data_IF_254840562515
#
_entry.id   IF_254840562515
#
_cell.length_a   1.000
_cell.length_b   1.000
_cell.length_c   1.000
_cell.angle_alpha   90.00
_cell.angle_beta   90.00
_cell.angle_gamma   90.00
#
_symmetry.space_group_name_H-M   'P 1'
#
loop_
_entity.id
_entity.type
_entity.pdbx_description
1 polymer ?
#
# COMPACT_ATOMS: atom_id res chain seq x y z
N UNK A 1 0.87 2.62 -4.43
CA UNK A 1 1.58 1.82 -4.15
C UNK A 1 3.37 2.30 -3.24
N UNK A 2 3.65 3.26 -3.35
CA UNK A 2 5.36 4.28 -2.87
C UNK A 2 4.43 4.67 -1.45
N UNK A 3 4.71 4.14 -0.85
CA UNK A 3 3.99 4.69 0.84
C UNK A 3 5.23 4.21 1.83
N UNK A 4 5.02 4.38 3.37
CA UNK A 4 5.88 3.79 3.94
C UNK A 4 6.81 2.84 4.14
N UNK A 5 6.02 2.07 3.38
CA UNK A 5 6.62 0.15 3.32
C UNK A 5 7.70 0.01 3.02
N UNK A 6 8.68 0.79 2.12
CA UNK A 6 10.09 0.53 1.68
C UNK A 6 10.79 1.19 2.56
N UNK A 7 10.43 1.76 3.71
CA UNK A 7 11.59 2.89 4.82
C UNK A 7 10.70 2.05 5.85
N UNK A 8 10.04 0.81 6.05
CA UNK A 8 9.80 0.74 7.73
C UNK A 8 9.98 -0.70 7.58
N UNK A 9 9.40 -1.24 6.28
CA UNK A 9 9.42 -2.71 6.27
C UNK A 9 10.75 -3.95 6.51
N UNK A 10 12.13 -2.85 5.51
CA UNK A 10 12.94 -3.96 5.30
C UNK A 10 13.74 -4.64 6.43
N UNK A 11 13.77 -3.82 7.78
CA UNK A 11 14.14 -4.55 9.07
C UNK A 11 13.28 -5.23 9.68
N UNK A 12 12.04 -5.18 9.45
CA UNK A 12 11.31 -6.21 9.94
C UNK A 12 11.02 -7.85 9.12
N UNK A 13 11.25 -7.49 7.95
CA UNK A 13 11.45 -8.39 6.97
C UNK A 13 12.91 -9.33 7.60
N UNK A 14 13.64 -8.39 7.71
CA UNK A 14 14.94 -9.35 8.16
C UNK A 14 14.78 -10.28 9.10
N UNK A 15 14.26 -9.19 9.87
CA UNK A 15 14.32 -9.72 11.48
C UNK A 15 13.30 -10.88 11.08
N UNK A 16 12.17 -11.28 10.67
CA UNK A 16 11.84 -12.32 10.73
C UNK A 16 12.06 -13.50 9.55
N UNK A 17 12.76 -13.28 8.65
CA UNK A 17 13.29 -14.65 7.82
C UNK A 17 14.47 -14.73 8.39
N UNK A 18 15.55 -13.80 9.09
CA UNK A 18 16.68 -14.08 9.34
C UNK A 18 18.33 -13.75 8.69
N UNK A 19 17.57 -14.37 7.53
CA UNK A 19 18.83 -14.53 6.21
C UNK A 19 18.91 -13.21 5.22
N UNK A 20 19.64 -12.46 4.67
CA UNK A 20 19.54 -11.27 3.83
C UNK A 20 19.05 -11.81 2.44
N UNK A 21 19.78 -13.48 1.32
CA UNK A 21 19.24 -13.71 0.79
C UNK A 21 17.66 -13.77 0.61
N UNK A 22 17.03 -15.01 1.76
CA UNK A 22 15.62 -14.44 1.46
C UNK A 22 14.81 -13.04 1.53
N UNK A 23 15.39 -12.42 2.30
CA UNK A 23 14.63 -11.19 2.53
C UNK A 23 14.94 -10.80 1.07
N UNK A 24 15.43 -10.51 0.54
CA UNK A 24 15.63 -10.44 -1.37
C UNK A 24 14.79 -11.06 -2.24
N UNK A 25 15.13 -12.51 -2.04
CA UNK A 25 13.79 -13.36 -2.85
C UNK A 25 12.43 -12.78 -2.53
N UNK A 26 11.62 -12.38 -1.12
CA UNK A 26 10.53 -11.55 -0.65
C UNK A 26 10.06 -10.29 -1.82
N UNK A 27 11.20 -9.71 -1.96
CA UNK A 27 10.87 -8.05 -2.69
C UNK A 27 10.75 -8.76 -3.92
N UNK A 28 11.30 -9.92 -4.78
CA UNK A 28 10.98 -10.13 -5.97
C UNK A 28 9.56 -11.00 -6.26
N UNK A 29 9.55 -11.65 -5.18
CA UNK A 29 7.85 -12.44 -5.05
C UNK A 29 6.75 -11.70 -5.00
N UNK A 30 6.96 -10.15 -4.13
CA UNK A 30 5.83 -9.84 -3.73
C UNK A 30 4.85 -8.85 -4.76
N UNK A 31 6.21 -8.12 -5.62
CA UNK A 31 5.76 -7.49 -6.87
C UNK A 31 5.02 -8.45 -7.98
N UNK A 32 5.27 -9.76 -8.23
CA UNK A 32 4.60 -10.95 -9.07
C UNK A 32 3.39 -11.05 -8.27
N UNK A 33 3.52 -10.94 -7.25
CA UNK A 33 1.78 -10.93 -6.57
C UNK A 33 0.81 -10.17 -7.46
N UNK A 34 1.48 -8.47 -7.05
CA UNK A 34 1.14 -7.60 -7.26
C UNK A 34 0.35 -7.88 -8.92
N UNK A 35 1.30 -7.94 -9.54
CA UNK A 35 1.53 -7.89 -11.05
C UNK A 35 0.03 -9.21 -11.55
N UNK A 36 -0.24 -9.92 -10.66
CA UNK A 36 -1.42 -11.01 -11.30
C UNK A 36 -2.49 -10.38 -10.57
N UNK A 37 -2.65 -9.30 -9.52
CA UNK A 37 -3.69 -8.73 -8.78
C UNK A 37 -4.43 -7.63 -10.03
N UNK A 38 -3.06 -6.89 -10.42
CA UNK A 38 -3.73 -6.23 -11.51
C UNK A 38 -4.00 -6.16 -12.59
N UNK A 39 -3.88 -7.56 -13.01
CA UNK A 39 -4.38 -8.56 -14.45
C UNK A 39 -5.15 -8.95 -13.87
N UNK A 40 -6.20 -9.14 -12.98
CA UNK A 40 -7.45 -9.20 -12.76
C UNK A 40 -8.16 -8.56 -12.62
N UNK A 41 -7.46 -7.23 -11.69
CA UNK A 41 -8.45 -5.90 -11.81
C UNK A 41 -8.79 -5.45 -13.32
N UNK A 42 -7.92 -5.45 -14.45
CA UNK A 42 -7.83 -4.81 -15.23
C UNK A 42 -8.35 -5.62 -16.55
N UNK A 43 -8.77 -7.10 -15.87
CA UNK A 43 -10.72 -7.73 -16.45
C UNK A 43 -11.53 -7.20 -16.37
N UNK A 44 -11.51 -6.85 -14.68
CA UNK A 44 -12.58 -6.72 -13.96
C UNK A 44 -13.41 -5.44 -14.85
N UNK A 45 -12.32 -4.09 -14.60
CA UNK A 45 -12.54 -3.02 -14.87
C UNK A 45 -12.77 -2.84 -16.28
N UNK A 46 -12.63 -4.02 -17.34
CA UNK A 46 -12.83 -3.84 -18.37
C UNK A 46 -14.13 -4.82 -19.28
N UNK A 47 -14.66 -5.14 -18.11
CA UNK A 47 -16.40 -5.39 -18.39
C UNK A 47 -17.46 -4.21 -17.83
N UNK A 48 -16.40 -3.22 -16.82
CA UNK A 48 -17.08 -2.29 -16.04
C UNK A 48 -16.65 -0.98 -16.30
N UNK A 49 -15.81 -0.13 -17.36
CA UNK A 49 -15.05 1.05 -17.84
C UNK A 49 -15.73 2.16 -17.12
N UNK A 50 -17.18 2.05 -17.35
CA UNK A 50 -17.59 3.52 -17.36
C UNK A 50 -18.37 3.51 -14.96
N UNK A 51 -17.66 2.98 -14.36
CA UNK A 51 -17.88 2.90 -12.78
C UNK A 51 -16.76 3.36 -11.98
N UNK A 52 -16.60 4.00 -11.19
CA UNK A 52 -15.75 4.03 -9.91
C UNK A 52 -16.11 2.92 -8.75
N UNK A 53 -15.35 2.92 -8.32
CA UNK A 53 -15.42 1.94 -6.77
C UNK A 53 -15.11 0.59 -6.47
N UNK A 54 -14.12 0.31 -8.00
CA UNK A 54 -13.77 -1.16 -8.20
C UNK A 54 -14.09 -2.26 -7.43
N UNK A 55 -14.14 -2.69 -6.19
CA UNK A 55 -14.28 -4.04 -5.38
C UNK A 55 -15.84 -4.10 -5.50
N UNK A 56 -16.34 -3.00 -5.43
CA UNK A 56 -17.85 -2.51 -4.86
C UNK A 56 -18.85 -3.07 -6.07
N UNK A 57 -18.12 -2.70 -7.13
CA UNK A 57 -18.95 -2.69 -8.66
C UNK A 57 -18.72 -4.03 -9.22
N UNK A 58 -17.18 -4.75 -8.69
CA UNK A 58 -16.80 -6.28 -9.46
C UNK A 58 -18.17 -7.14 -8.24
N UNK A 59 -17.43 -7.04 -7.48
CA UNK A 59 -18.50 -7.84 -6.55
C UNK A 59 -20.00 -7.95 -5.85
N UNK A 60 -20.76 -6.54 -6.57
CA UNK A 60 -22.15 -6.57 -6.45
C UNK A 60 -22.52 -7.60 -8.28
N UNK A 61 -21.73 -7.60 -8.81
CA UNK A 61 -21.94 -7.47 -9.98
C UNK A 61 -21.75 -9.24 -10.71
N UNK A 62 -20.33 -10.31 -9.27
CA UNK A 62 -20.30 -10.84 -9.43
C UNK A 62 -21.03 -12.06 -8.84
N UNK A 63 -21.60 -11.44 -7.79
CA UNK A 63 -22.64 -12.00 -6.87
C UNK A 63 -23.49 -11.76 -6.68
N UNK A 64 -24.79 -11.53 -7.52
CA UNK A 64 -26.15 -10.79 -7.37
C UNK A 64 -27.09 -11.73 -6.55
N UNK A 65 -27.04 -12.56 -6.14
CA UNK A 65 -27.93 -13.75 -5.31
C UNK A 65 -26.83 -13.99 -4.18
N UNK A 66 -27.28 -14.21 -3.09
CA UNK A 66 -28.33 -13.46 -2.79
C UNK A 66 -28.26 -11.78 -2.56
N UNK A 67 -29.83 -11.10 -2.86
CA UNK A 67 -29.50 -9.92 -3.34
C UNK A 67 -28.64 -8.93 -2.15
N UNK A 68 -27.60 -8.21 -2.17
CA UNK A 68 -27.15 -7.22 -1.37
C UNK A 68 -26.35 -8.10 -0.58
N UNK A 69 -25.78 -9.33 -0.04
CA UNK A 69 -25.25 -9.84 0.45
C UNK A 69 -24.26 -9.88 0.79
N UNK A 70 -23.09 -9.64 -0.98
CA UNK A 70 -21.85 -9.99 -0.49
C UNK A 70 -21.55 -8.34 -0.39
N UNK A 71 -22.30 -7.99 -1.15
CA UNK A 71 -21.92 -5.92 -1.48
C UNK A 71 -21.86 -5.87 -0.06
N UNK A 72 -23.10 -6.28 0.86
CA UNK A 72 -23.38 -5.45 1.88
C UNK A 72 -22.03 -5.81 3.35
N UNK A 73 -22.09 -7.59 2.83
CA UNK A 73 -20.70 -7.83 4.15
C UNK A 73 -19.61 -7.28 3.53
N UNK A 74 -19.02 -6.89 2.20
CA UNK A 74 -17.99 -5.94 1.59
C UNK A 74 -17.99 -4.58 2.11
N UNK A 75 -18.93 -3.96 2.12
CA UNK A 75 -19.18 -2.88 2.43
C UNK A 75 -19.14 -2.03 3.96
N UNK A 76 -19.57 -3.39 4.77
CA UNK A 76 -19.85 -3.29 6.50
C UNK A 76 -18.09 -3.40 6.50
N UNK A 77 -17.78 -4.56 6.15
CA UNK A 77 -16.11 -4.57 6.18
C UNK A 77 -15.03 -3.70 5.70
N UNK A 78 -15.36 -2.77 4.65
CA UNK A 78 -14.69 -1.73 3.95
C UNK A 78 -14.69 -0.56 4.49
N UNK A 79 -15.99 -0.30 5.16
CA UNK A 79 -15.78 0.83 6.01
C UNK A 79 -15.07 0.48 7.50
N UNK A 80 -15.55 -0.33 7.82
CA UNK A 80 -14.26 -0.86 9.52
C UNK A 80 -13.06 -1.08 9.06
N UNK A 81 -12.65 -1.03 7.79
CA UNK A 81 -11.11 -1.17 7.44
C UNK A 81 -11.18 -0.15 7.01
N UNK A 82 -11.23 1.21 6.35
CA UNK A 82 -11.20 2.56 5.90
C UNK A 82 -10.23 3.27 6.45
N UNK A 83 -9.22 2.44 7.54
CA UNK A 83 -8.45 3.53 8.15
C UNK A 83 -7.35 3.96 7.14
N UNK A 84 -6.34 5.17 7.98
CA UNK A 84 -5.39 5.47 7.30
C UNK A 84 -3.96 5.74 8.51
N UNK A 85 -4.28 4.89 9.66
CA UNK A 85 -3.39 4.83 10.85
C UNK A 85 -1.92 4.79 10.78
N UNK A 86 -1.03 3.84 9.92
CA UNK A 86 -0.19 3.05 9.17
C UNK A 86 0.75 4.90 9.06
N UNK A 87 0.32 5.48 7.97
CA UNK A 87 1.00 6.44 7.45
C UNK A 87 0.76 7.74 8.27
N UNK A 88 -0.15 7.34 9.36
CA UNK A 88 0.14 8.79 10.19
C UNK A 88 1.07 8.92 10.94
N UNK A 89 0.68 7.48 11.53
CA UNK A 89 1.97 7.27 12.74
C UNK A 89 3.29 7.13 12.69
N UNK A 90 3.59 6.94 10.74
CA UNK A 90 4.71 6.94 10.45
C UNK A 90 5.46 7.84 10.62
N UNK A 91 4.60 8.94 9.78
CA UNK A 91 4.44 10.57 9.30
C UNK A 91 4.91 10.59 10.88
N UNK A 92 4.08 10.70 11.79
CA UNK A 92 4.33 11.59 12.90
C UNK A 92 6.17 11.16 13.83
N UNK A 93 6.09 9.95 13.58
CA UNK A 93 7.67 9.23 13.91
C UNK A 93 8.56 10.14 13.19
N UNK A 94 8.54 10.03 11.84
CA UNK A 94 9.46 10.95 11.36
C UNK A 94 9.58 12.01 11.10
N UNK A 95 8.79 12.69 11.10
CA UNK A 95 8.38 14.26 11.37
C UNK A 95 9.31 14.95 12.67
N UNK A 96 8.74 14.03 13.63
CA UNK A 96 9.24 14.33 14.80
C UNK A 96 11.18 13.82 15.05
N UNK A 97 11.48 13.09 14.62
CA UNK A 97 12.84 12.31 14.32
C UNK A 97 13.70 13.27 13.26
N UNK A 98 12.60 14.08 12.37
CA UNK A 98 13.26 15.52 11.46
C UNK A 98 13.79 16.67 12.37
N UNK A 99 13.02 16.76 13.34
CA UNK A 99 12.86 17.96 14.09
C UNK A 99 14.11 17.91 15.39
N UNK A 100 14.69 16.61 15.37
CA UNK A 100 15.33 16.54 16.54
C UNK A 100 14.63 15.51 17.87
N UNK A 101 13.65 15.74 17.71
CA UNK A 101 12.86 15.47 19.26
C UNK A 101 12.24 14.27 18.97
N UNK A 102 12.50 13.54 20.81
CA UNK A 102 12.21 12.05 21.18
C UNK A 102 10.73 12.18 20.69
N UNK A 103 10.19 11.29 20.23
CA UNK A 103 8.47 11.08 19.86
C UNK A 103 8.30 10.21 21.28
N UNK A 104 7.70 10.95 21.98
CA UNK A 104 6.51 10.82 23.14
C UNK A 104 5.32 9.57 22.86
N UNK A 105 4.81 8.67 23.62
CA UNK A 105 3.36 8.65 22.85
C UNK A 105 2.40 9.47 22.74
N UNK A 106 2.21 10.44 23.07
CA UNK A 106 1.37 11.61 23.23
C UNK A 106 1.80 12.58 22.11
N UNK A 107 3.29 13.35 21.77
CA UNK A 107 3.31 14.03 20.91
C UNK A 107 3.37 13.29 19.23
N UNK A 108 3.80 12.09 19.56
CA UNK A 108 3.58 11.26 18.66
C UNK A 108 2.01 11.19 17.89
N UNK A 109 1.01 10.73 18.84
CA UNK A 109 -0.51 10.80 18.61
C UNK A 109 -1.02 12.01 18.43
N UNK A 110 -0.72 13.44 18.78
CA UNK A 110 -1.11 14.52 18.57
C UNK A 110 -0.20 14.36 16.47
N UNK A 111 0.60 14.52 16.85
CA UNK A 111 1.36 15.09 15.06
C UNK A 111 0.71 14.18 14.49
N UNK A 112 0.51 12.48 14.38
CA UNK A 112 -0.83 12.03 14.06
C UNK A 112 -2.20 12.32 13.04
N UNK A 113 -2.57 12.80 14.66
CA UNK A 113 -3.89 13.30 14.15
C UNK A 113 -3.86 14.82 13.93
N UNK A 114 -3.03 15.29 13.55
CA UNK A 114 -2.68 16.70 12.92
C UNK A 114 -2.50 17.06 11.64
N UNK A 115 -1.65 15.99 11.23
CA UNK A 115 -1.73 15.57 9.93
C UNK A 115 -2.67 14.74 9.06
N UNK A 116 -3.58 13.81 9.69
CA UNK A 116 -4.70 13.26 9.61
C UNK A 116 -6.01 14.15 9.03
N UNK A 117 -6.16 15.19 9.93
CA UNK A 117 -7.21 16.03 10.06
C UNK A 117 -6.19 17.24 8.69
N UNK A 118 -5.16 17.71 8.53
CA UNK A 118 -4.89 18.33 7.11
C UNK A 118 -4.85 17.64 6.15
N UNK A 119 -4.88 16.47 5.82
CA UNK A 119 -5.28 15.28 4.90
C UNK A 119 -6.73 15.72 4.24
N UNK A 120 -7.15 15.14 5.84
CA UNK A 120 -8.88 15.06 5.36
C UNK A 120 -9.48 16.66 5.19
N UNK A 121 -9.13 17.27 5.42
CA UNK A 121 -9.71 18.87 4.64
C UNK A 121 -9.00 19.36 3.45
N UNK A 122 -7.68 19.19 3.48
CA UNK A 122 -7.21 19.26 2.12
C UNK A 122 -8.13 18.58 0.82
N UNK A 123 -8.59 17.08 0.95
CA UNK A 123 -8.99 16.41 0.29
C UNK A 123 -10.82 16.21 0.38
N UNK A 124 -11.09 17.11 1.63
CA UNK A 124 -12.63 17.52 1.73
C UNK A 124 -12.86 19.09 1.04
N UNK A 125 -11.90 20.01 0.81
CA UNK A 125 -11.92 21.03 0.25
C UNK A 125 -11.70 21.02 -1.35
N UNK A 126 -10.67 20.43 -1.81
CA UNK A 126 -10.52 20.25 -3.15
C UNK A 126 -9.35 18.73 -3.65
N UNK A 127 -10.49 18.05 -4.63
CA UNK A 127 -9.97 17.06 -4.85
C UNK A 127 -8.97 17.54 -6.11
N UNK A 128 -8.73 18.49 -6.89
CA UNK A 128 -7.59 19.14 -7.96
C UNK A 128 -6.78 19.46 -7.35
N UNK A 129 -6.45 20.17 -6.10
CA UNK A 129 -5.28 20.03 -5.04
C UNK A 129 -4.99 19.22 -4.69
N UNK A 130 -5.99 18.33 -4.01
CA UNK A 130 -5.08 16.99 -3.19
C UNK A 130 -4.43 16.10 -4.49
N UNK A 131 -5.06 16.27 -5.85
CA UNK A 131 -4.34 15.27 -7.21
C UNK A 131 -3.08 16.12 -7.12
N UNK A 132 -3.00 17.43 -7.40
CA UNK A 132 -1.87 17.96 -7.51
C UNK A 132 -1.15 17.67 -6.36
N UNK A 133 -0.96 17.94 -5.35
CA UNK A 133 -0.04 17.41 -3.96
C UNK A 133 0.12 16.45 -4.35
N UNK A 134 -0.50 15.16 -4.66
CA UNK A 134 0.11 13.53 -4.92
C UNK A 134 1.03 13.75 -5.84
N UNK A 135 0.33 14.02 -7.20
CA UNK A 135 1.43 14.33 -8.28
C UNK A 135 3.10 14.90 -7.95
N UNK A 136 2.82 16.15 -7.38
CA UNK A 136 4.77 16.66 -6.52
C UNK A 136 4.81 15.63 -5.87
N UNK A 137 4.59 15.23 -4.65
CA UNK A 137 5.04 14.65 -3.79
C UNK A 137 5.41 13.04 -4.29
N UNK A 138 4.41 12.68 -5.13
CA UNK A 138 5.16 11.25 -5.75
C UNK A 138 6.39 11.54 -6.70
N UNK A 139 6.50 12.71 -7.57
CA UNK A 139 7.34 13.01 -8.12
C UNK A 139 8.95 12.47 -7.12
N UNK A 140 8.97 13.55 -6.05
CA UNK A 140 9.78 13.34 -4.95
C UNK A 140 9.98 12.33 -4.37
N UNK A 141 9.15 11.12 -4.18
CA UNK A 141 9.22 10.31 -3.73
C UNK A 141 9.93 9.26 -4.60
N UNK A 142 9.92 9.70 -6.12
CA UNK A 142 10.85 8.92 -6.79
C UNK A 142 11.80 8.79 -7.05
N UNK A 143 12.17 10.18 -6.91
CA UNK A 143 13.54 10.86 -7.38
C UNK A 143 14.18 10.40 -5.69
N UNK A 144 14.03 10.41 -4.44
CA UNK A 144 14.15 9.94 -3.57
C UNK A 144 14.80 8.84 -3.32
N UNK A 145 13.96 7.97 -3.90
CA UNK A 145 14.54 6.06 -4.11
C UNK A 145 15.02 6.19 -5.03
N UNK A 146 15.33 6.97 -6.17
CA UNK A 146 16.41 6.52 -7.27
C UNK A 146 17.74 7.31 -6.13
N UNK A 147 17.58 8.36 -5.66
CA UNK A 147 19.13 8.64 -4.80
C UNK A 147 19.29 7.77 -4.09
N UNK A 148 18.46 6.79 -3.43
CA UNK A 148 19.19 5.79 -2.15
C UNK A 148 19.82 4.83 -2.99
N UNK A 149 19.07 4.78 -4.37
CA UNK A 149 19.72 3.38 -5.25
C UNK A 149 21.23 3.79 -5.82
N UNK A 150 21.39 5.40 -6.18
CA UNK A 150 22.65 5.81 -6.90
C UNK A 150 23.69 5.74 -5.45
N UNK A 151 23.24 5.85 -4.43
CA UNK A 151 24.10 5.72 -2.93
C UNK A 151 24.64 4.90 -2.95
N UNK A 152 23.77 3.36 -2.46
CA UNK A 152 23.82 2.19 -2.58
C UNK A 152 24.74 1.81 -3.71
N UNK A 153 25.04 2.18 -4.89
CA UNK A 153 25.71 1.83 -6.18
C UNK A 153 27.11 2.42 -5.55
N UNK A 154 27.17 3.64 -5.34
CA UNK A 154 28.16 4.54 -4.66
C UNK A 154 29.20 3.35 -3.28
N UNK A 155 28.28 3.06 -2.58
CA UNK A 155 28.95 2.45 -1.61
C UNK A 155 29.55 1.02 -1.77
N UNK A 156 28.50 0.64 -2.86
CA UNK A 156 29.32 -0.84 -3.12
C UNK A 156 30.68 -0.49 -4.35
N UNK A 157 30.43 0.55 -5.18
CA UNK A 157 31.95 1.12 -5.57
C UNK A 157 33.00 1.23 -4.85
N UNK A 158 32.98 1.52 -3.73
CA UNK A 158 33.89 1.74 -3.08
C UNK A 158 34.30 3.41 -2.82
N UNK A 159 33.24 4.21 -2.74
CA UNK A 159 33.42 5.59 -3.13
C UNK A 159 32.93 6.11 -1.81
N UNK A 160 32.36 5.38 -0.97
CA UNK A 160 32.09 6.24 0.10
C UNK A 160 32.53 5.91 1.37
N UNK A 161 32.65 6.14 2.76
CA UNK A 161 33.38 6.15 4.26
C UNK A 161 32.99 3.68 4.23
N UNK A 162 32.35 3.75 3.58
CA UNK A 162 32.01 1.88 4.43
C UNK A 162 33.28 1.30 4.14
N UNK A 163 33.86 0.74 4.41
CA UNK A 163 34.73 -0.33 4.30
C UNK A 163 34.98 -1.41 3.12
N UNK A 164 33.56 -2.62 3.85
CA UNK A 164 33.34 -3.59 3.79
C UNK A 164 32.12 -3.72 2.91
N UNK A 165 31.79 -3.12 1.90
CA UNK A 165 30.46 -3.56 1.72
C UNK A 165 29.81 -4.16 1.19
N UNK A 166 30.74 -5.43 0.96
CA UNK A 166 30.50 -7.01 0.44
C UNK A 166 29.97 -8.47 1.67
N UNK A 167 30.20 -7.80 2.73
CA UNK A 167 30.64 -8.54 3.91
C UNK A 167 29.14 -9.10 4.22
N UNK A 168 28.10 -8.38 4.21
CA UNK A 168 26.53 -9.01 4.00
C UNK A 168 26.10 -10.51 3.05
N UNK A 169 26.68 -9.76 1.95
CA UNK A 169 26.78 -10.69 0.58
C UNK A 169 27.28 -12.30 0.56
N UNK A 170 28.30 -12.38 1.80
CA UNK A 170 28.80 -13.61 1.72
C UNK A 170 28.64 -14.57 2.18
N UNK A 171 27.62 -14.86 2.84
CA UNK A 171 26.90 -15.73 3.69
C UNK A 171 25.35 -15.13 3.15
N UNK A 172 24.66 -15.02 2.40
CA UNK A 172 23.31 -14.30 1.81
C UNK A 172 22.25 -15.25 2.98
N UNK A 173 22.25 -16.68 2.85
CA UNK A 173 21.50 -18.06 3.39
C UNK A 173 21.65 -17.54 4.70
N UNK A 174 22.43 -17.44 5.93
CA UNK A 174 23.09 -17.99 6.86
C UNK A 174 22.17 -17.20 7.79
N UNK A 175 21.61 -18.00 8.71
CA UNK A 175 20.79 -17.99 10.00
C UNK A 175 19.17 -17.35 9.18
N UNK A 176 18.76 -18.48 8.11
CA UNK A 176 17.57 -18.18 7.40
C UNK A 176 16.80 -19.38 8.87
N UNK A 177 15.83 -18.41 9.02
CA UNK A 177 14.23 -19.29 10.42
C UNK A 177 14.21 -20.26 9.51
N UNK A 178 14.17 -21.48 10.27
CA UNK A 178 12.93 -22.09 10.01
C UNK A 178 11.33 -22.08 10.13
N UNK A 179 11.37 -21.11 10.90
CA UNK A 179 9.96 -21.17 11.15
C UNK A 179 8.83 -21.07 10.21
N UNK A 180 7.75 -21.35 9.67
CA UNK A 180 6.46 -21.29 8.32
C UNK A 180 6.14 -20.04 9.02
N UNK A 181 5.66 -19.44 9.97
CA UNK A 181 4.79 -18.58 10.65
C UNK A 181 5.72 -16.93 10.29
N UNK A 182 6.94 -17.37 10.51
CA UNK A 182 7.83 -15.88 10.13
C UNK A 182 8.18 -15.95 8.72
N UNK A 183 7.96 -16.92 7.72
CA UNK A 183 8.13 -16.60 6.63
C UNK A 183 7.06 -16.50 6.22
N UNK A 184 5.53 -16.52 6.64
CA UNK A 184 4.37 -16.51 6.06
C UNK A 184 4.18 -14.93 6.48
N UNK A 185 4.69 -14.24 7.72
CA UNK A 185 4.65 -12.93 8.04
C UNK A 185 5.49 -12.49 7.24
N UNK A 186 7.00 -12.40 7.17
CA UNK A 186 7.63 -11.74 6.36
C UNK A 186 6.83 -11.43 4.77
N UNK A 187 6.32 -12.66 3.76
CA UNK A 187 5.71 -12.56 2.82
C UNK A 187 4.02 -11.48 2.85
N UNK A 188 3.65 -11.14 3.96
CA UNK A 188 2.36 -10.04 4.37
C UNK A 188 2.99 -9.30 4.39
N UNK A 189 4.26 -8.72 5.27
CA UNK A 189 4.57 -7.46 5.71
C UNK A 189 5.80 -7.46 3.59
N UNK A 190 5.99 -7.94 3.36
CA UNK A 190 6.45 -7.90 1.68
C UNK A 190 5.33 -7.30 0.86
N UNK A 191 4.32 -8.30 0.79
CA UNK A 191 3.51 -7.69 0.07
C UNK A 191 2.88 -6.50 0.33
N UNK A 192 2.42 -6.16 1.59
CA UNK A 192 2.16 -4.91 2.13
C UNK A 192 2.95 -3.94 1.54
N UNK A 193 4.03 -3.82 1.22
CA UNK A 193 4.92 -2.79 0.62
C UNK A 193 4.43 -2.04 -0.82
N UNK A 194 4.26 -3.56 -1.39
CA UNK A 194 3.66 -3.14 -2.95
C UNK A 194 1.62 -3.25 -2.79
N UNK A 195 1.32 -3.06 -1.83
CA UNK A 195 -0.01 -2.47 -1.75
C UNK A 195 -0.61 -1.10 -2.54
N UNK A 196 -1.85 -0.90 -3.30
CA UNK A 196 -2.20 0.31 -3.82
C UNK A 196 -2.02 0.66 -4.95
N UNK A 197 -1.67 -0.71 -5.56
CA UNK A 197 -2.11 -0.51 -7.33
C UNK A 197 -3.83 -0.72 -7.84
N UNK A 198 -4.38 -1.09 -6.68
CA UNK A 198 -5.70 -1.23 -6.95
C UNK A 198 -6.74 0.33 -6.82
N UNK A 199 -5.39 1.03 -6.30
CA UNK A 199 -6.43 2.55 -5.85
C UNK A 199 -6.89 3.11 -7.44
N UNK A 200 -5.89 2.96 -8.41
CA UNK A 200 -6.22 3.60 -9.74
C UNK A 200 -7.64 3.21 -10.22
N UNK A 201 -8.33 1.92 -10.19
CA UNK A 201 -9.24 1.78 -10.18
C UNK A 201 -10.22 1.67 -9.24
N UNK A 202 -10.19 2.55 -8.29
CA UNK A 202 -10.94 3.16 -7.56
C UNK A 202 -11.76 4.65 -8.43
N UNK A 203 -10.44 5.15 -9.07
CA UNK A 203 -11.59 6.47 -9.58
C UNK A 203 -11.07 6.54 -11.27
N UNK A 204 -11.51 5.13 -11.80
CA UNK A 204 -11.38 4.73 -13.15
C UNK A 204 -12.07 6.27 -13.75
N UNK A 205 -13.43 6.34 -13.46
CA UNK A 205 -14.46 6.85 -14.22
C UNK A 205 -13.72 8.67 -14.59
N UNK A 206 -12.76 8.89 -13.81
CA UNK A 206 -12.10 10.23 -13.37
C UNK A 206 -10.82 10.25 -14.52
N UNK A 207 -10.57 9.27 -14.94
CA UNK A 207 -9.38 8.83 -15.80
C UNK A 207 -9.55 9.48 -17.20
N UNK A 208 -9.11 10.66 -17.71
CA UNK A 208 -9.52 10.93 -18.86
C UNK A 208 -8.43 10.46 -19.99
N UNK A 209 -9.56 9.94 -21.35
CA UNK A 209 -8.97 9.42 -22.12
C UNK A 209 -9.88 8.77 -22.97
N UNK A 210 -9.46 7.75 -24.17
CA UNK A 210 -10.58 6.74 -24.77
C UNK A 210 -10.62 5.86 -24.31
N UNK A 211 -9.72 5.14 -23.33
CA UNK A 211 -9.87 4.04 -22.84
C UNK A 211 -9.02 4.04 -21.09
N UNK A 212 -9.78 4.56 -20.68
CA UNK A 212 -9.45 4.82 -19.13
C UNK A 212 -8.71 3.10 -18.63
N UNK A 213 -9.74 2.34 -19.39
CA UNK A 213 -9.16 0.91 -18.23
C UNK A 213 -7.14 0.40 -18.91
N UNK A 214 -7.12 0.50 -20.33
CA UNK A 214 -6.61 0.34 -20.80
C UNK A 214 -4.92 1.07 -20.19
N UNK A 215 -5.31 2.64 -19.81
CA UNK A 215 -4.55 3.45 -19.32
C UNK A 215 -3.94 3.36 -17.94
N UNK A 216 -5.39 2.64 -17.01
CA UNK A 216 -4.66 2.34 -15.90
C UNK A 216 -3.76 1.26 -15.92
N UNK A 217 -4.12 0.26 -16.86
CA UNK A 217 -3.52 -1.09 -16.86
C UNK A 217 -2.10 -0.99 -17.35
N UNK A 218 -1.86 0.13 -18.04
CA UNK A 218 -0.49 0.53 -18.52
C UNK A 218 0.17 1.50 -17.48
N UNK A 219 -0.49 2.56 -16.75
CA UNK A 219 0.17 2.81 -15.92
C UNK A 219 0.96 1.80 -14.85
N UNK A 220 -0.57 1.31 -14.17
CA UNK A 220 -0.11 0.25 -13.40
C UNK A 220 0.94 -0.96 -13.50
N UNK A 221 1.29 -1.31 -14.48
CA UNK A 221 2.40 -2.14 -15.10
C UNK A 221 3.50 -1.51 -14.82
N UNK A 222 3.73 -0.16 -15.59
CA UNK A 222 4.77 0.87 -15.60
C UNK A 222 5.54 1.25 -14.07
N UNK A 223 4.34 1.34 -13.43
CA UNK A 223 4.76 1.83 -12.04
C UNK A 223 5.08 0.74 -10.93
N UNK A 224 4.34 -0.39 -10.95
CA UNK A 224 4.73 -1.45 -10.49
C UNK A 224 5.93 -2.20 -10.94
N UNK A 225 6.75 -2.25 -11.96
CA UNK A 225 7.91 -2.81 -12.66
C UNK A 225 8.98 -1.48 -12.12
N UNK A 226 8.91 -0.18 -11.91
CA UNK A 226 9.81 0.70 -11.89
C UNK A 226 9.97 0.78 -9.95
N UNK A 227 8.72 0.34 -9.42
CA UNK A 227 9.06 0.07 -8.07
C UNK A 227 9.67 -0.92 -7.46
N UNK A 228 9.35 -2.30 -8.31
CA UNK A 228 9.86 -3.18 -8.07
C UNK A 228 11.14 -3.23 -8.24
N UNK A 229 11.64 -2.57 -9.21
CA UNK A 229 13.53 -2.31 -9.64
C UNK A 229 13.50 -1.82 -8.63
N UNK A 230 13.34 -0.61 -8.14
CA UNK A 230 13.78 0.84 -6.82
C UNK A 230 13.66 -0.67 -5.70
N UNK A 231 12.71 -0.72 -5.14
CA UNK A 231 12.55 -1.04 -3.91
C UNK A 231 13.72 -2.46 -3.81
N UNK A 232 14.09 -3.05 -5.00
CA UNK A 232 15.22 -4.69 -4.93
C UNK A 232 16.57 -4.10 -5.15
N UNK A 233 16.72 -2.51 -5.66
CA UNK A 233 17.88 -1.90 -5.48
C UNK A 233 18.42 -1.52 -4.17
N UNK A 234 16.84 -0.57 -3.78
CA UNK A 234 16.97 -0.80 -1.96
C UNK A 234 17.47 -1.55 -1.01
N UNK A 235 16.82 -2.26 -0.90
CA UNK A 235 17.34 -3.43 0.08
C UNK A 235 18.65 -4.05 -0.33
N UNK A 236 19.37 -4.01 -1.34
CA UNK A 236 20.74 -4.28 -1.63
C UNK A 236 21.22 -3.29 -1.28
N UNK A 237 21.48 -1.83 -1.54
CA UNK A 237 22.08 -0.74 -0.76
C UNK A 237 22.09 -0.91 0.84
N UNK A 238 20.64 -1.39 1.35
CA UNK A 238 20.51 -1.05 3.01
C UNK A 238 21.50 -2.46 3.60
N UNK A 239 21.03 -3.72 2.69
CA UNK A 239 22.42 -4.78 2.98
C UNK A 239 24.19 -4.37 2.85
N UNK A 240 24.44 -3.72 1.74
CA UNK A 240 25.40 -2.84 1.78
C UNK A 240 26.19 -1.86 2.51
N UNK A 241 25.38 -1.47 3.37
CA UNK A 241 25.93 -0.11 4.43
C UNK A 241 25.41 -0.26 5.68
N UNK A 242 24.83 -1.11 5.72
CA UNK A 242 24.07 -1.73 7.35
C UNK A 242 24.94 -2.99 7.69
N UNK A 243 25.38 -3.34 9.06
CA UNK A 243 25.31 -4.70 9.17
C UNK A 243 23.67 -4.95 9.78
N UNK A 244 23.73 -6.62 9.42
CA UNK A 244 22.94 -7.62 9.40
C UNK A 244 22.10 -7.04 10.67
N UNK A 245 22.49 -7.15 11.41
CA UNK A 245 21.99 -7.32 13.03
C UNK A 245 21.68 -5.79 13.53
N UNK A 246 22.13 -4.87 12.88
CA UNK A 246 21.70 -3.40 13.08
C UNK A 246 20.41 -3.72 12.36
N UNK A 247 20.48 -3.81 11.02
CA UNK A 247 18.99 -3.91 10.61
C UNK A 247 17.76 -4.65 11.18
N UNK A 248 18.12 -5.84 11.42
CA UNK A 248 17.23 -6.74 12.20
C UNK A 248 16.75 -5.86 13.48
N UNK A 249 17.36 -5.37 14.03
CA UNK A 249 16.84 -3.78 15.29
C UNK A 249 16.90 -2.57 15.39
N UNK A 250 16.58 -2.86 13.69
CA UNK A 250 15.89 -1.10 13.45
C UNK A 250 14.64 -1.00 13.41
N UNK A 251 14.05 -1.85 13.53
CA UNK A 251 12.20 -2.06 13.28
C UNK A 251 11.92 -1.40 11.85
N UNK A 252 11.32 0.09 12.24
CA UNK A 252 10.84 0.94 11.27
C UNK A 252 11.97 1.55 10.95
N UNK A 253 13.16 1.56 11.35
CA UNK A 253 14.12 3.05 11.36
C UNK A 253 15.00 2.54 10.28
N UNK A 254 15.15 1.65 9.41
CA UNK A 254 15.86 1.16 8.47
C UNK A 254 16.92 2.00 7.77
N UNK A 255 15.74 2.85 7.02
CA UNK A 255 16.00 4.04 6.25
C UNK A 255 17.33 4.69 6.71
N UNK A 256 16.57 5.44 8.17
CA UNK A 256 17.39 6.19 8.76
C UNK A 256 19.31 5.94 9.24
N UNK A 257 18.94 4.42 9.59
CA UNK A 257 20.16 4.16 10.08
C UNK A 257 21.26 3.96 8.42
N UNK A 258 20.64 3.50 7.20
CA UNK A 258 21.16 3.62 6.38
C UNK A 258 22.45 5.35 6.16
N UNK A 259 21.02 5.80 6.43
CA UNK A 259 21.82 7.23 5.56
C UNK A 259 22.48 7.78 6.80
N UNK A 260 22.82 7.49 8.41
CA UNK A 260 23.38 7.62 9.16
C UNK A 260 24.76 6.64 8.99
N UNK A 261 24.53 5.79 8.42
CA UNK A 261 26.36 5.34 8.43
C UNK A 261 26.89 6.14 6.84
N UNK A 262 26.16 6.01 5.76
CA UNK A 262 26.75 6.85 4.78
C UNK A 262 27.03 8.44 4.81
N UNK A 263 26.29 8.96 5.69
CA UNK A 263 26.37 10.33 5.09
C UNK A 263 26.41 11.17 7.05
N UNK A 264 26.70 10.50 8.22
CA UNK A 264 26.74 10.70 9.41
C UNK A 264 25.56 11.22 10.01
N UNK A 265 25.51 11.28 11.17
CA UNK A 265 24.42 11.71 12.12
C UNK A 265 23.96 13.61 11.86
N UNK A 266 24.26 14.38 10.93
CA UNK A 266 23.93 15.73 11.13
C UNK A 266 23.28 16.19 10.04
N UNK A 267 23.14 15.93 8.89
CA UNK A 267 22.46 16.17 7.53
C UNK A 267 21.77 15.06 6.95
N UNK A 268 22.03 13.56 6.90
CA UNK A 268 21.51 12.63 6.42
C UNK A 268 20.27 12.30 7.18
N UNK A 269 20.61 12.25 8.32
CA UNK A 269 19.43 11.92 9.27
C UNK A 269 17.99 12.55 9.55
N UNK A 270 18.20 13.93 9.32
CA UNK A 270 17.00 14.78 9.69
C UNK A 270 16.29 15.17 8.20
N UNK A 271 17.14 15.17 6.96
CA UNK A 271 16.37 15.15 6.04
C UNK A 271 15.74 13.98 5.14
N UNK A 272 16.48 13.14 5.47
CA UNK A 272 15.48 11.51 5.06
C UNK A 272 14.45 11.51 5.89
N UNK A 273 14.71 12.33 7.23
CA UNK A 273 13.33 12.07 7.88
C UNK A 273 11.76 12.98 7.33
N UNK A 274 12.43 14.22 6.88
CA UNK A 274 11.54 14.53 5.89
C UNK A 274 10.88 14.39 5.11
N UNK A 275 11.51 13.82 4.08
CA UNK A 275 11.11 12.94 2.86
C UNK A 275 10.73 11.83 3.18
N UNK A 276 10.58 10.95 4.18
CA UNK A 276 9.91 10.02 4.57
C UNK A 276 8.76 10.14 5.14
N UNK A 277 8.55 11.59 6.01
CA UNK A 277 7.25 11.74 6.50
C UNK A 277 6.71 12.36 4.96
N UNK A 278 7.20 13.47 3.84
CA UNK A 278 6.17 13.89 3.24
C UNK A 278 6.29 12.61 1.78
N UNK A 279 6.83 11.47 2.11
CA UNK A 279 6.36 10.04 1.36
C UNK A 279 5.23 9.60 1.93
N UNK A 280 5.37 9.61 3.49
CA UNK A 280 3.62 9.29 3.95
C UNK A 280 2.70 10.36 4.39
N UNK A 281 2.96 11.52 3.92
CA UNK A 281 1.68 12.54 3.78
C UNK A 281 1.06 12.21 2.53
N UNK A 282 1.88 12.31 1.07
CA UNK A 282 1.42 11.86 0.03
C UNK A 282 0.37 10.87 -0.32
N UNK A 283 0.82 9.87 0.59
CA UNK A 283 0.32 8.62 0.53
C UNK A 283 -1.02 8.69 1.45
N UNK A 284 -1.08 9.16 2.32
CA UNK A 284 -2.32 9.64 3.46
C UNK A 284 -3.46 10.40 1.83
N UNK A 285 -2.82 11.64 0.88
CA UNK A 285 -4.07 11.79 0.62
C UNK A 285 -4.30 11.07 -0.69
N UNK A 286 -3.39 10.35 -1.34
CA UNK A 286 -3.71 9.32 -2.10
C UNK A 286 -4.52 8.13 -1.81
N UNK A 287 -4.50 7.74 -0.78
CA UNK A 287 -5.36 6.63 -0.32
C UNK A 287 -6.95 7.28 0.09
N UNK A 288 -6.80 8.57 0.69
CA UNK A 288 -7.95 9.27 1.23
C UNK A 288 -8.55 9.76 -0.18
N UNK A 289 -8.36 10.18 -1.19
CA UNK A 289 -9.20 10.59 -2.09
C UNK A 289 -9.64 8.99 -2.91
N UNK A 290 -9.00 7.82 -2.98
CA UNK A 290 -9.18 6.74 -3.61
C UNK A 290 -10.76 6.03 -2.68
N UNK A 291 -10.56 5.79 -1.25
CA UNK A 291 -11.15 5.12 -0.51
C UNK A 291 -12.06 5.98 -0.27
N UNK A 292 -12.49 7.27 -0.14
CA UNK A 292 -13.64 8.36 -0.47
C UNK A 292 -14.74 7.60 -1.58
N UNK A 293 -14.12 7.45 -2.75
CA UNK A 293 -14.60 7.08 -3.80
C UNK A 293 -15.34 5.66 -3.83
N UNK A 294 -14.66 4.78 -3.49
CA UNK A 294 -14.81 3.42 -2.90
C UNK A 294 -16.17 3.50 -1.84
N UNK A 295 -16.22 4.69 -0.90
CA UNK A 295 -17.32 4.42 0.34
C UNK A 295 -18.27 5.21 -0.40
N UNK A 296 -18.24 6.12 -1.07
CA UNK A 296 -19.42 6.62 -1.75
C UNK A 296 -20.40 6.14 -2.60
N UNK A 297 -19.55 5.30 -3.38
CA UNK A 297 -19.80 4.13 -4.38
C UNK A 297 -20.89 2.91 -3.54
N UNK A 298 -20.65 2.59 -2.16
CA UNK A 298 -21.10 1.81 -1.58
C UNK A 298 -22.39 2.72 -0.85
N UNK A 299 -22.21 3.95 -0.74
CA UNK A 299 -23.51 4.57 -0.45
C UNK A 299 -24.45 5.22 -1.52
N UNK A 300 -24.25 4.90 -2.64
CA UNK A 300 -24.88 5.27 -3.82
C UNK A 300 -25.76 3.39 -4.30
N UNK A 301 -25.53 2.64 -3.75
CA UNK A 301 -26.19 1.42 -3.53
C UNK A 301 -26.94 1.36 -2.56
N UNK A 302 -27.10 2.18 -2.25
CA UNK A 302 -28.60 2.09 -0.86
C UNK A 302 -28.02 1.30 0.47
N UNK A 303 -26.47 1.07 0.84
CA UNK A 303 -26.23 -0.38 1.68
C UNK A 303 -25.90 0.89 3.59
N UNK A 304 -25.47 1.96 2.89
CA UNK A 304 -25.66 2.88 4.32
C UNK A 304 -26.78 3.93 4.51
N UNK A 305 -26.68 3.80 5.79
CA UNK A 305 -27.80 4.75 6.63
C UNK A 305 -27.35 6.29 5.87
N UNK A 306 -28.78 6.91 5.51
CA UNK A 306 -28.72 7.97 4.79
C UNK A 306 -27.74 8.19 3.68
N UNK A 307 -28.17 7.60 2.29
CA UNK A 307 -27.59 7.21 1.03
C UNK A 307 -27.25 8.35 0.30
N UNK A 308 -28.84 9.51 0.49
CA UNK A 308 -28.48 10.79 -0.28
C UNK A 308 -27.59 11.66 0.44
N UNK A 309 -27.05 11.69 1.68
CA UNK A 309 -26.59 12.49 2.62
C UNK A 309 -24.69 11.79 1.95
N UNK A 310 -24.44 10.02 2.50
CA UNK A 310 -23.37 9.86 2.27
C UNK A 310 -22.79 10.15 0.80
N UNK A 311 -23.70 9.67 -0.70
CA UNK A 311 -23.53 10.33 -1.73
C UNK A 311 -22.99 11.34 -2.85
N UNK A 312 -23.60 12.40 -1.76
CA UNK A 312 -23.11 13.69 -2.28
C UNK A 312 -22.15 14.15 -2.40
N UNK A 313 -22.32 15.28 -3.36
CA UNK A 313 -20.90 15.99 -3.57
C UNK A 313 -21.03 17.42 -3.54
N UNK A 314 -21.95 18.04 -2.64
CA UNK A 314 -22.14 19.54 -2.56
C UNK A 314 -21.53 19.58 -1.27
N UNK A 315 -21.14 20.87 -0.71
CA UNK A 315 -21.09 21.80 -1.89
C UNK A 315 -19.83 22.04 -3.15
N UNK A 316 -18.94 21.54 -2.41
CA UNK A 316 -17.04 21.10 -2.86
C UNK A 316 -16.95 20.36 -4.08
N UNK A 317 -17.78 19.76 -5.01
CA UNK A 317 -17.60 18.71 -5.16
C UNK A 317 -17.03 17.72 -5.01
N UNK A 318 -17.05 17.24 -3.64
CA UNK A 318 -15.92 16.46 -2.78
C UNK A 318 -16.99 15.59 -2.46
N UNK A 319 -16.56 13.90 -1.86
CA UNK A 319 -17.87 13.57 -1.63
C UNK A 319 -17.22 13.90 -0.03
N UNK A 320 -17.91 14.75 0.61
CA UNK A 320 -17.51 14.95 2.26
C UNK A 320 -18.28 13.60 3.18
N UNK A 321 -19.28 13.31 3.23
CA UNK A 321 -19.92 12.48 4.10
C UNK A 321 -18.64 11.13 4.40
N UNK A 322 -18.22 10.49 2.91
CA UNK A 322 -17.35 9.17 2.95
C UNK A 322 -15.64 9.82 3.49
N UNK A 323 -15.70 11.16 3.22
CA UNK A 323 -14.41 11.61 3.97
C UNK A 323 -14.47 11.91 5.15
N UNK A 324 -15.61 12.51 6.55
CA UNK A 324 -15.35 12.12 7.67
C UNK A 324 -15.58 11.16 8.02
N UNK A 325 -16.26 10.02 7.49
CA UNK A 325 -16.56 8.63 7.94
C UNK A 325 -14.68 7.96 8.04
N UNK A 326 -14.63 7.70 7.03
CA UNK A 326 -12.87 7.75 6.91
C UNK A 326 -12.19 8.71 7.95
N UNK A 327 -12.38 9.69 8.38
CA UNK A 327 -11.46 10.43 8.95
C UNK A 327 -11.52 10.34 10.45
N UNK A 328 -13.10 9.86 10.76
CA UNK A 328 -13.36 9.35 12.18
C UNK A 328 -13.02 8.38 12.50
N UNK A 329 -13.02 7.06 11.82
CA UNK A 329 -13.17 5.87 12.45
C UNK A 329 -10.75 5.94 12.32
N UNK A 330 -10.35 6.53 11.70
CA UNK A 330 -9.02 6.86 11.46
C UNK A 330 -8.44 7.32 12.89
N UNK A 331 -9.40 8.34 13.35
CA UNK A 331 -9.04 9.43 14.45
C UNK A 331 -9.28 8.40 15.22
N UNK A 332 -10.52 7.86 15.51
CA UNK A 332 -10.32 6.96 16.23
C UNK A 332 -9.83 5.55 17.04
N UNK A 333 -8.94 5.01 15.64
CA UNK A 333 -8.12 4.32 15.97
C UNK A 333 -6.77 4.96 16.82
N UNK A 334 -6.98 5.98 16.05
CA UNK A 334 -5.15 6.79 16.78
C UNK A 334 -5.35 6.93 18.19
N UNK A 335 -6.39 6.99 18.67
CA UNK A 335 -6.83 7.04 20.01
C UNK A 335 -6.60 5.88 20.67
N UNK A 336 -7.05 4.88 20.11
CA UNK A 336 -7.89 3.65 20.83
C UNK A 336 -6.26 2.61 21.14
N UNK A 337 -5.58 2.73 20.27
CA UNK A 337 -4.23 2.08 19.57
C UNK A 337 -2.82 2.55 20.11
N UNK A 338 -2.52 1.62 20.75
CA UNK A 338 -0.83 2.65 21.90
C UNK A 338 0.30 2.46 20.79
N UNK A 339 0.66 3.46 20.53
CA UNK A 339 1.79 3.80 19.25
C UNK A 339 2.62 2.87 18.91
N UNK A 340 3.05 1.88 20.39
CA UNK A 340 4.11 0.70 20.03
C UNK A 340 3.90 -0.01 19.40
N UNK A 341 2.41 -0.51 19.60
CA UNK A 341 1.75 -2.24 18.86
C UNK A 341 1.45 -1.66 17.75
N UNK A 342 0.89 -0.18 17.37
CA UNK A 342 -0.02 -0.28 16.43
C UNK A 342 0.12 -0.87 14.74
N UNK A 343 1.35 -0.25 14.74
CA UNK A 343 1.62 -0.63 13.26
C UNK A 343 1.53 -2.35 12.75
N UNK A 344 1.97 -3.47 13.64
CA UNK A 344 1.76 -4.86 12.92
C UNK A 344 0.26 -5.08 13.43
N UNK A 345 -0.73 -4.71 14.02
CA UNK A 345 -1.93 -4.79 14.65
C UNK A 345 -2.51 -4.43 13.71
N UNK A 346 -2.25 -2.95 12.84
CA UNK A 346 -3.11 -2.04 12.05
C UNK A 346 -3.13 -2.65 10.91
N UNK A 347 -1.73 -2.87 10.57
CA UNK A 347 -1.69 -3.92 9.03
C UNK A 347 -2.36 -5.24 8.77
N UNK A 348 -1.92 -6.26 10.16
CA UNK A 348 -2.74 -7.46 10.00
C UNK A 348 -4.42 -7.20 10.41
N UNK A 349 -5.08 -6.16 10.86
CA UNK A 349 -6.50 -5.97 10.91
C UNK A 349 -7.17 -5.68 9.81
N UNK A 350 -6.14 -4.82 9.09
CA UNK A 350 -6.68 -4.03 7.32
C UNK A 350 -6.40 -5.43 6.26
N UNK A 351 -5.26 -6.54 6.43
CA UNK A 351 -4.50 -7.14 5.16
C UNK A 351 -5.87 -8.66 5.38
N UNK A 352 -6.01 -8.54 6.77
CA UNK A 352 -7.17 -10.65 6.49
C UNK A 352 -8.67 -10.23 5.53
N UNK A 353 -9.30 -8.70 5.71
CA UNK A 353 -10.64 -9.05 5.01
C UNK A 353 -9.86 -9.09 3.43
N UNK A 354 -8.89 -8.05 3.22
CA UNK A 354 -8.45 -7.50 2.11
C UNK A 354 -8.25 -8.96 1.32
N UNK A 355 -7.55 -9.87 1.94
CA UNK A 355 -7.25 -11.21 0.77
C UNK A 355 -8.46 -11.79 0.89
N UNK A 356 -9.42 -11.77 2.02
CA UNK A 356 -10.61 -12.87 1.75
C UNK A 356 -11.42 -11.84 0.39
N UNK A 357 -11.62 -10.77 0.05
CA UNK A 357 -12.40 -10.41 -0.82
C UNK A 357 -11.71 -10.74 -1.99
N UNK A 358 -10.34 -10.07 -2.38
CA UNK A 358 -9.62 -10.83 -3.08
C UNK A 358 -9.85 -12.08 -4.04
N UNK A 359 -9.80 -12.84 -3.06
CA UNK A 359 -10.06 -14.37 -3.35
C UNK A 359 -11.47 -14.29 -3.46
N UNK A 360 -12.50 -13.49 -3.13
CA UNK A 360 -14.17 -14.07 -3.45
C UNK A 360 -13.43 -13.22 -4.83
N UNK A 361 -12.94 -12.29 -5.64
CA UNK A 361 -12.95 -11.48 -6.53
C UNK A 361 -12.27 -12.28 -8.22
N UNK A 362 -11.44 -13.47 -7.30
CA UNK A 362 -10.64 -14.20 -8.13
C UNK A 362 -11.75 -15.06 -8.61
N UNK A 363 -12.35 -15.82 -7.91
CA UNK A 363 -14.10 -16.68 -8.04
C UNK A 363 -15.04 -15.91 -8.58
N UNK A 364 -15.16 -14.54 -8.60
CA UNK A 364 -16.18 -13.98 -9.32
C UNK A 364 -15.61 -13.50 -10.72
N UNK A 365 -14.86 -13.17 -11.20
CA UNK A 365 -14.25 -13.64 -12.50
C UNK A 365 -14.45 -14.87 -13.14
N UNK A 366 -14.41 -15.59 -12.56
CA UNK A 366 -14.64 -17.37 -13.41
C UNK A 366 -16.54 -17.23 -13.78
N UNK A 367 -17.16 -16.76 -12.24
CA UNK A 367 -18.20 -16.76 -12.69
C UNK A 367 -18.92 -15.62 -13.73
N UNK A 368 -18.56 -14.61 -13.73
CA UNK A 368 -19.03 -13.56 -14.80
C UNK A 368 -18.67 -14.29 -16.07
N UNK A 369 -16.92 -14.44 -16.52
CA UNK A 369 -16.70 -15.40 -17.55
C UNK A 369 -17.78 -16.28 -18.04
N UNK A 370 -18.29 -17.34 -17.37
CA UNK A 370 -18.86 -18.39 -17.35
C UNK A 370 -20.52 -17.41 -18.14
N UNK A 371 -21.02 -16.60 -17.43
CA UNK A 371 -22.59 -16.12 -17.50
C UNK A 371 -22.34 -15.07 -18.70
N UNK A 372 -20.56 -14.80 -19.12
CA UNK A 372 -21.07 -14.19 -20.39
C UNK A 372 -20.82 -15.14 -21.39
N UNK A 373 -20.03 -16.13 -21.30
CA UNK A 373 -20.33 -17.23 -22.30
C UNK A 373 -22.02 -17.85 -22.47
N UNK A 374 -22.23 -18.01 -21.38
CA UNK A 374 -23.95 -18.34 -21.92
C UNK A 374 -24.92 -17.41 -22.61
N UNK A 375 -24.78 -16.21 -21.98
CA UNK A 375 -25.00 -14.94 -22.52
C UNK A 375 -25.05 -14.68 -24.34
N UNK A 376 -23.80 -15.41 -24.80
CA UNK A 376 -23.09 -15.39 -26.15
C UNK A 376 -22.58 -14.09 -26.31
N UNK A 377 -22.48 -13.30 -24.88
CA UNK A 377 -21.36 -11.83 -25.15
C UNK A 377 -20.03 -12.49 -24.99
N UNK A 378 -19.31 -11.19 -26.12
CA UNK A 378 -17.51 -11.28 -26.51
C UNK A 378 -17.10 -11.28 -25.32
N UNK A 379 -16.09 -12.15 -25.66
CA UNK A 379 -14.85 -12.07 -23.75
C UNK A 379 -14.56 -10.77 -23.84
N UNK A 380 -13.95 -11.05 -21.98
CA UNK A 380 -13.39 -9.24 -21.80
C UNK A 380 -12.52 -9.02 -22.51
N UNK A 381 -12.75 -7.73 -22.67
CA UNK A 381 -11.66 -7.12 -23.45
C UNK A 381 -10.02 -7.15 -23.45
N UNK A 382 -9.69 -6.88 -22.02
CA UNK A 382 -9.12 -7.22 -21.50
C UNK A 382 -8.26 -8.87 -20.51
N UNK A 383 -9.38 -9.90 -20.87
CA UNK A 383 -8.55 -11.15 -20.10
C UNK A 383 -7.53 -11.46 -19.72
N UNK A 384 -7.57 -11.67 -18.68
CA UNK A 384 -6.10 -12.69 -17.88
C UNK A 384 -5.76 -13.78 -18.23
N UNK A 385 -4.77 -14.06 -17.75
CA UNK A 385 -4.21 -15.49 -18.05
C UNK A 385 -4.56 -16.46 -16.86
N UNK A 386 -5.26 -17.77 -17.35
CA UNK A 386 -5.99 -18.36 -15.89
C UNK A 386 -5.07 -18.82 -15.43
N UNK A 387 -3.67 -18.79 -15.11
CA UNK A 387 -2.00 -19.61 -14.72
C UNK A 387 -2.53 -17.94 -13.61
N UNK A 388 -2.16 -16.38 -14.49
CA UNK A 388 -1.86 -15.41 -13.20
C UNK A 388 -3.04 -15.69 -12.26
N UNK A 389 -4.63 -16.00 -12.57
CA UNK A 389 -5.61 -15.82 -11.52
C UNK A 389 -5.48 -16.50 -10.69
N UNK A 390 -5.05 -17.98 -11.01
CA UNK A 390 -5.02 -19.30 -10.07
C UNK A 390 -3.33 -18.80 -9.01
N UNK A 391 -2.40 -18.46 -9.78
CA UNK A 391 -1.16 -17.97 -8.79
C UNK A 391 -2.08 -16.94 -7.97
N UNK A 392 -2.74 -16.05 -7.99
CA UNK A 392 -3.45 -14.71 -7.31
C UNK A 392 -3.97 -15.57 -6.18
N UNK A 393 -5.04 -16.74 -6.66
CA UNK A 393 -5.90 -17.57 -5.71
C UNK A 393 -5.32 -18.40 -4.15
N UNK A 394 -3.89 -18.89 -5.22
CA UNK A 394 -3.30 -19.57 -4.14
C UNK A 394 -2.41 -18.48 -3.24
N UNK A 395 -2.03 -17.21 -3.84
CA UNK A 395 -1.21 -16.41 -2.71
C UNK A 395 -2.15 -16.02 -1.81
N UNK A 396 -3.18 -15.84 -2.25
CA UNK A 396 -4.30 -14.70 -1.53
C UNK A 396 -4.65 -15.95 -0.05
N UNK A 397 -5.22 -17.30 -0.60
CA UNK A 397 -5.27 -18.29 0.24
C UNK A 397 -4.21 -18.61 1.44
N UNK A 398 -3.14 -18.95 0.76
CA UNK A 398 -1.56 -18.78 1.63
C UNK A 398 -1.55 -17.74 2.54
N UNK A 399 -1.69 -16.56 2.20
CA UNK A 399 -2.06 -15.42 3.48
C UNK A 399 -2.96 -15.43 4.01
N UNK A 400 -4.22 -16.17 3.74
CA UNK A 400 -5.35 -16.15 4.57
C UNK A 400 -4.69 -17.30 5.65
N UNK A 401 -4.98 -18.33 4.92
CA UNK A 401 -4.96 -19.57 6.23
C UNK A 401 -3.36 -19.65 7.21
N UNK A 402 -2.14 -18.76 6.86
CA UNK A 402 -1.21 -18.99 7.45
C UNK A 402 -1.28 -18.55 8.62
N UNK A 403 -0.84 -18.68 9.52
CA UNK A 403 -0.45 -18.19 11.03
C UNK A 403 0.17 -16.96 11.10
N UNK A 404 0.47 -15.77 11.11
CA UNK A 404 1.12 -14.47 11.15
C UNK A 404 0.57 -13.57 11.82
#
# INVERSE_FOLDING_TARGET
>A
MTGSGIFTVPGTILNSVGSIGVALLYWVLAPLFALCGLALYSELASMFPNRSGAEVVFLEKAYPRPKYFVSTVFAVSTIFTSFTVTNAVVFAQYFLNGLGLSPTPITQTRVAIGVLLATTTLVATSTKLSLNAVKLLSTMKVLSLVFVVATGAAVLLGITVIKNPYDNFRQPFEGTSSSFNALALALVKANYSFVGWHNAFNVLAEIKGQDPVRTARKAGRIALALIATLFFFINIAYAAAVPKEEIKNSGQLVAALFFQHVYGNHWGGRILSFLVALSCFGNLIAVTVGQTRLIREVARQGLLPYPNLLSSTQPFGTPLGPVAIKGGISMLLILLIPAKDTFNFVLNLAAYPNYLFQGVMVVGVWLLRRRRKVAGLAPSPLQARNALIVIFLLACLLLLIMPW
#
